data_IF_239248785679
#
_entry.id   IF_239248785679
#
_cell.length_a   1.000
_cell.length_b   1.000
_cell.length_c   1.000
_cell.angle_alpha   90.00
_cell.angle_beta   90.00
_cell.angle_gamma   90.00
#
_symmetry.space_group_name_H-M   'P 1'
#
loop_
_entity.id
_entity.type
_entity.pdbx_description
1 polymer ?
#
# COMPACT_ATOMS: atom_id res chain seq x y z
N UNK A 1 3.38 -4.21 -16.76
CA UNK A 1 4.57 -3.23 -15.83
C UNK A 1 5.99 -3.91 -16.10
N UNK A 2 6.41 -5.13 -15.65
CA UNK A 2 8.02 -5.22 -16.16
C UNK A 2 8.17 -5.62 -17.39
N UNK A 3 7.61 -5.84 -18.43
CA UNK A 3 7.72 -5.55 -19.95
C UNK A 3 8.12 -4.25 -20.58
N UNK A 4 7.10 -3.06 -19.83
CA UNK A 4 7.24 -1.99 -20.09
C UNK A 4 8.91 -0.93 -19.10
N UNK A 5 9.00 -1.50 -18.24
CA UNK A 5 10.63 -1.24 -17.13
C UNK A 5 11.22 -2.06 -18.11
N UNK A 6 11.89 -3.25 -18.03
CA UNK A 6 12.62 -3.11 -18.89
C UNK A 6 13.16 -4.25 -20.26
N UNK A 7 11.83 -4.56 -20.84
CA UNK A 7 12.04 -4.86 -21.94
C UNK A 7 12.69 -6.82 -22.41
N UNK A 8 12.50 -7.13 -21.21
CA UNK A 8 13.16 -8.31 -21.09
C UNK A 8 12.02 -8.97 -19.99
N UNK A 9 11.52 -10.56 -21.31
CA UNK A 9 10.58 -11.38 -19.87
C UNK A 9 10.81 -12.04 -18.98
N UNK A 10 12.14 -12.89 -18.87
CA UNK A 10 12.54 -13.24 -17.82
C UNK A 10 12.38 -12.43 -16.66
N UNK A 11 12.90 -11.06 -16.54
CA UNK A 11 13.17 -10.12 -15.65
C UNK A 11 11.83 -9.50 -14.89
N UNK A 12 10.64 -9.53 -16.17
CA UNK A 12 9.47 -9.02 -15.93
C UNK A 12 8.57 -10.29 -15.32
N UNK A 13 8.77 -11.38 -15.70
CA UNK A 13 8.56 -12.68 -15.21
C UNK A 13 8.59 -12.25 -13.46
N UNK A 14 10.02 -12.51 -13.26
CA UNK A 14 10.45 -12.41 -12.12
C UNK A 14 9.48 -11.40 -10.68
N UNK A 15 9.81 -9.96 -11.61
CA UNK A 15 9.17 -8.96 -11.12
C UNK A 15 7.11 -9.17 -11.05
N UNK A 16 6.75 -9.88 -11.46
CA UNK A 16 5.53 -10.50 -11.13
C UNK A 16 5.49 -11.17 -10.40
N UNK A 17 5.88 -12.45 -10.26
CA UNK A 17 6.09 -13.44 -8.94
C UNK A 17 6.70 -12.94 -7.69
N UNK A 18 7.17 -11.84 -7.79
CA UNK A 18 7.70 -10.97 -6.40
C UNK A 18 6.66 -10.34 -6.34
N UNK A 19 5.68 -9.46 -6.96
CA UNK A 19 4.91 -8.82 -6.44
C UNK A 19 3.84 -9.72 -5.99
N UNK A 20 3.09 -10.53 -7.41
CA UNK A 20 1.91 -11.82 -6.75
C UNK A 20 2.29 -12.61 -5.58
N UNK A 21 3.47 -13.49 -5.11
CA UNK A 21 3.52 -13.82 -3.90
C UNK A 21 3.70 -12.99 -2.57
N UNK A 22 3.31 -11.88 -2.81
CA UNK A 22 3.96 -11.02 -1.35
C UNK A 22 2.59 -11.44 -0.85
N UNK A 23 2.94 -12.18 0.88
CA UNK A 23 2.06 -11.97 1.73
C UNK A 23 0.43 -11.47 1.87
N UNK A 24 0.84 -9.96 1.78
CA UNK A 24 -0.10 -9.09 1.84
C UNK A 24 -1.81 -9.65 1.25
N UNK A 25 -1.47 -10.08 -0.21
CA UNK A 25 -2.47 -10.33 -1.29
C UNK A 25 -3.05 -11.38 -0.64
N UNK A 26 -2.72 -12.96 0.52
CA UNK A 26 -3.09 -13.95 1.14
C UNK A 26 -3.85 -13.14 2.05
N UNK A 27 -3.52 -11.86 3.07
CA UNK A 27 -3.93 -11.90 4.20
C UNK A 27 -4.91 -10.87 3.69
N UNK A 28 -5.33 -9.94 2.64
CA UNK A 28 -6.58 -9.46 2.16
C UNK A 28 -7.54 -10.25 1.94
N UNK A 29 -7.27 -11.45 1.18
CA UNK A 29 -8.08 -12.26 0.68
C UNK A 29 -8.46 -13.29 1.99
N UNK A 30 -7.73 -13.94 2.78
CA UNK A 30 -8.23 -14.24 3.95
C UNK A 30 -8.76 -13.83 4.97
N UNK A 31 -8.75 -12.13 4.46
CA UNK A 31 -10.00 -11.40 5.34
C UNK A 31 -10.92 -10.91 4.90
N UNK A 32 -11.57 -11.59 3.88
CA UNK A 32 -12.69 -11.34 3.16
C UNK A 32 -12.27 -9.74 2.20
N UNK A 33 -11.19 -9.03 1.93
CA UNK A 33 -11.18 -7.97 1.51
C UNK A 33 -11.25 -7.96 -0.46
N UNK A 34 -12.22 -8.63 -0.90
CA UNK A 34 -12.16 -8.69 -2.21
C UNK A 34 -12.26 -7.46 -3.65
N UNK A 35 -12.75 -6.24 -2.69
CA UNK A 35 -13.21 -5.56 -3.90
C UNK A 35 -11.35 -4.47 -3.53
N UNK A 36 -10.36 -4.64 -2.19
CA UNK A 36 -9.69 -4.67 -2.28
C UNK A 36 -8.13 -5.13 -3.17
N UNK A 37 -8.66 -6.43 -3.23
CA UNK A 37 -7.66 -7.21 -3.79
C UNK A 37 -7.58 -6.79 -5.68
N UNK A 38 -8.81 -6.84 -5.56
CA UNK A 38 -9.33 -6.61 -7.57
C UNK A 38 -8.79 -5.09 -7.96
N UNK A 39 -9.00 -4.11 -6.97
CA UNK A 39 -8.43 -2.98 -6.87
C UNK A 39 -7.13 -2.76 -7.10
N UNK A 40 -6.19 -3.58 -6.15
CA UNK A 40 -5.16 -3.51 -6.73
C UNK A 40 -3.68 -4.06 -7.61
N UNK A 41 -4.45 -5.64 -7.72
CA UNK A 41 -4.07 -5.92 -8.97
C UNK A 41 -4.48 -5.49 -10.11
N UNK A 42 -5.35 -4.58 -10.35
CA UNK A 42 -4.94 -3.42 -11.74
C UNK A 42 -3.81 -2.32 -11.26
N UNK A 43 -3.04 -2.17 -10.16
CA UNK A 43 -2.07 -1.42 -10.30
C UNK A 43 -1.16 -1.57 -10.84
N UNK A 44 -0.61 -2.74 -11.46
CA UNK A 44 0.93 -2.93 -12.34
C UNK A 44 0.31 -2.49 -13.64
N UNK A 45 -1.24 -2.87 -13.99
CA UNK A 45 -1.11 -2.77 -15.27
C UNK A 45 -1.55 -1.19 -15.77
N UNK A 46 -1.93 -0.40 -14.89
CA UNK A 46 -1.91 0.86 -14.72
C UNK A 46 -0.79 1.83 -14.69
N UNK A 47 0.44 1.53 -13.60
CA UNK A 47 0.86 1.75 -13.97
C UNK A 47 1.85 2.04 -15.46
N UNK A 48 2.08 0.86 -15.82
CA UNK A 48 2.34 0.24 -17.25
C UNK A 48 2.16 0.92 -18.39
N UNK A 49 0.65 1.97 -18.58
CA UNK A 49 0.19 2.49 -19.19
C UNK A 49 0.77 3.60 -19.21
N UNK A 50 1.00 4.43 -17.36
CA UNK A 50 1.28 5.59 -17.60
C UNK A 50 2.87 5.58 -18.01
N UNK A 51 3.80 4.82 -17.84
CA UNK A 51 4.89 4.51 -18.32
C UNK A 51 5.46 4.13 -19.34
N UNK A 52 4.13 3.21 -20.23
CA UNK A 52 4.08 3.86 -21.77
C UNK A 52 4.32 4.71 -22.43
N UNK A 53 3.39 5.82 -22.00
CA UNK A 53 3.37 7.63 -22.24
C UNK A 53 4.88 8.07 -22.28
N UNK A 54 5.49 7.91 -20.31
CA UNK A 54 6.53 9.31 -20.33
C UNK A 54 7.73 8.49 -20.74
N UNK A 55 7.90 7.08 -20.77
CA UNK A 55 9.00 6.55 -20.87
C UNK A 55 9.32 5.96 -22.08
N UNK A 56 8.07 5.59 -22.81
CA UNK A 56 8.31 4.67 -24.14
C UNK A 56 7.98 4.91 -25.14
N UNK A 57 6.93 6.52 -25.36
CA UNK A 57 6.72 7.20 -25.70
C UNK A 57 5.37 6.29 -26.38
N UNK A 58 4.90 6.06 -26.52
CA UNK A 58 3.44 4.86 -27.13
C UNK A 58 2.22 5.28 -26.33
N UNK A 59 1.87 6.84 -27.32
CA UNK A 59 1.14 7.06 -26.51
C UNK A 59 0.04 6.51 -26.90
N UNK A 60 -0.71 6.22 -27.99
CA UNK A 60 -1.91 5.56 -28.05
C UNK A 60 -1.77 4.22 -27.35
N UNK A 61 -1.00 3.25 -27.03
CA UNK A 61 -1.19 2.07 -26.38
C UNK A 61 -1.12 2.67 -25.15
N UNK A 62 -0.31 3.55 -24.18
CA UNK A 62 -0.26 3.55 -23.34
C UNK A 62 -1.89 4.60 -22.87
N UNK A 63 -2.52 5.15 -23.45
CA UNK A 63 -3.68 5.83 -23.43
C UNK A 63 -4.82 4.99 -23.38
N UNK A 64 -5.05 4.05 -24.11
CA UNK A 64 -5.88 2.76 -24.50
C UNK A 64 -5.81 1.98 -22.75
N UNK A 65 -4.08 1.68 -22.53
CA UNK A 65 -4.12 1.02 -20.91
C UNK A 65 -4.68 1.57 -20.20
N UNK A 66 -3.80 2.62 -19.79
CA UNK A 66 -4.60 3.49 -18.94
C UNK A 66 -5.85 3.49 -18.52
N UNK A 67 -6.85 4.22 -19.50
CA UNK A 67 -8.37 4.46 -19.59
C UNK A 67 -8.80 3.02 -19.07
N UNK A 68 -8.31 1.76 -19.99
CA UNK A 68 -8.54 0.81 -19.44
C UNK A 68 -8.74 0.35 -18.02
N UNK A 69 -7.57 0.13 -17.44
CA UNK A 69 -7.44 -0.02 -16.27
C UNK A 69 -7.27 0.36 -15.17
N UNK A 70 -7.36 2.06 -15.14
CA UNK A 70 -8.12 3.24 -14.82
C UNK A 70 -10.11 3.01 -14.48
N UNK A 71 -10.41 2.53 -15.68
CA UNK A 71 -11.95 2.08 -15.67
C UNK A 71 -12.59 1.01 -14.74
N UNK A 72 -11.64 -0.15 -14.86
CA UNK A 72 -11.56 -1.50 -13.77
C UNK A 72 -11.14 -1.05 -12.80
N UNK A 73 -10.08 -0.30 -12.48
CA UNK A 73 -10.09 0.00 -11.12
C UNK A 73 -10.77 0.53 -10.23
N UNK A 74 -11.53 1.68 -10.55
CA UNK A 74 -13.29 2.07 -10.02
C UNK A 74 -14.17 1.33 -10.11
N UNK A 75 -13.97 0.38 -11.38
CA UNK A 75 -15.16 -0.60 -10.80
C UNK A 75 -15.49 -1.57 -10.17
N UNK A 76 -13.91 -1.92 -9.68
CA UNK A 76 -13.58 -2.60 -8.16
C UNK A 76 -13.99 -1.78 -6.67
N UNK A 77 -14.34 -0.52 -7.17
CA UNK A 77 -15.15 0.17 -5.77
C UNK A 77 -14.31 0.15 -4.66
N UNK A 78 -13.05 0.16 -4.47
CA UNK A 78 -12.33 0.71 -3.65
C UNK A 78 -11.20 1.57 -3.71
N UNK A 79 -11.92 3.19 -3.29
CA UNK A 79 -11.02 4.13 -3.92
C UNK A 79 -10.36 4.44 -2.95
N UNK A 80 -9.81 4.21 -1.93
CA UNK A 80 -8.21 4.32 -0.86
C UNK A 80 -7.24 3.48 -1.72
N UNK A 81 -6.90 2.44 -1.93
CA UNK A 81 -6.06 1.58 -2.94
C UNK A 81 -5.70 2.27 -4.06
N UNK A 82 -6.70 2.93 -5.09
CA UNK A 82 -6.33 4.01 -6.20
C UNK A 82 -5.84 5.79 -5.60
N UNK A 83 -6.61 5.81 -4.58
CA UNK A 83 -5.56 6.84 -4.01
C UNK A 83 -4.64 6.78 -3.52
N UNK A 84 -3.94 5.78 -2.72
CA UNK A 84 -2.62 5.56 -2.24
C UNK A 84 -2.10 5.15 -3.57
N UNK A 85 -2.37 4.50 -4.58
CA UNK A 85 -1.69 4.70 -5.72
C UNK A 85 -1.54 5.86 -6.65
N UNK A 86 -1.92 7.01 -6.32
CA UNK A 86 -2.19 8.19 -6.86
C UNK A 86 -0.74 8.93 -6.44
N UNK A 87 -0.90 8.74 -4.82
CA UNK A 87 0.26 9.11 -4.31
C UNK A 87 2.03 9.05 -4.77
N UNK A 88 2.01 7.21 -5.62
CA UNK A 88 3.03 7.35 -6.07
C UNK A 88 3.06 7.30 -7.55
N UNK A 89 2.00 7.36 -8.61
CA UNK A 89 1.65 8.20 -9.63
C UNK A 89 2.42 10.07 -9.67
N UNK A 90 1.91 10.32 -8.44
CA UNK A 90 2.24 11.47 -8.00
C UNK A 90 3.83 11.58 -8.18
N UNK A 91 4.57 11.73 -7.36
CA UNK A 91 6.10 11.25 -7.33
C UNK A 91 6.60 10.76 -8.91
N UNK A 92 5.67 9.69 -9.83
CA UNK A 92 6.44 9.73 -11.26
C UNK A 92 6.15 10.85 -12.13
N UNK A 93 5.07 11.88 -11.58
CA UNK A 93 4.29 12.88 -12.45
C UNK A 93 5.62 14.19 -12.53
N UNK A 94 5.91 14.29 -10.68
CA UNK A 94 7.07 15.39 -10.48
C UNK A 94 8.61 14.87 -10.51
N UNK A 95 8.63 13.68 -10.52
CA UNK A 95 9.81 13.28 -11.02
C UNK A 95 9.95 13.56 -12.82
N UNK A 96 9.26 13.73 -13.42
CA UNK A 96 9.50 14.08 -15.04
C UNK A 96 9.31 15.17 -15.25
N UNK A 97 8.29 16.32 -14.01
CA UNK A 97 8.30 17.30 -14.61
C UNK A 97 9.82 18.61 -13.92
N UNK A 98 10.63 17.95 -12.77
CA UNK A 98 11.71 18.12 -12.26
C UNK A 98 12.36 18.20 -13.33
N UNK A 99 12.73 16.58 -13.81
CA UNK A 99 13.49 16.72 -15.08
C UNK A 99 13.60 17.22 -16.06
N UNK A 100 11.94 18.11 -16.83
CA UNK A 100 12.25 18.68 -17.42
C UNK A 100 12.46 20.04 -17.44
N UNK A 101 12.25 20.90 -15.82
CA UNK A 101 12.47 21.74 -15.61
C UNK A 101 14.30 21.75 -15.56
N UNK A 102 14.95 21.08 -15.39
CA UNK A 102 16.34 21.14 -14.99
C UNK A 102 17.03 20.54 -16.23
N UNK A 103 16.90 20.14 -17.68
CA UNK A 103 17.25 20.41 -18.68
C UNK A 103 16.65 20.88 -19.56
N UNK A 104 15.61 21.67 -19.14
CA UNK A 104 15.19 22.96 -20.13
C UNK A 104 14.81 21.95 -21.28
N UNK A 105 14.88 20.91 -21.54
CA UNK A 105 14.49 20.28 -23.15
C UNK A 105 12.88 19.17 -22.34
N UNK A 106 12.54 18.23 -23.82
CA UNK A 106 11.33 17.66 -24.12
C UNK A 106 10.28 18.23 -23.27
N UNK A 107 9.81 19.98 -23.36
CA UNK A 107 8.78 20.02 -22.85
C UNK A 107 7.22 19.50 -23.64
N UNK A 108 7.31 19.51 -25.07
CA UNK A 108 6.54 19.32 -26.01
C UNK A 108 6.30 17.28 -25.57
N UNK A 109 7.11 16.48 -25.29
CA UNK A 109 6.55 15.75 -25.14
C UNK A 109 6.27 15.20 -24.05
N UNK A 110 6.53 16.23 -22.80
CA UNK A 110 5.92 16.30 -21.37
C UNK A 110 4.27 16.62 -21.53
N UNK A 111 3.70 18.06 -21.97
CA UNK A 111 2.62 18.54 -22.30
C UNK A 111 1.85 17.33 -23.37
N UNK A 112 2.50 16.73 -24.37
CA UNK A 112 1.87 15.60 -24.94
C UNK A 112 1.08 14.45 -24.45
N UNK A 113 2.45 14.10 -23.10
CA UNK A 113 2.23 12.73 -22.67
C UNK A 113 1.56 13.45 -21.33
N UNK A 114 1.33 14.26 -20.83
CA UNK A 114 0.09 14.53 -19.29
C UNK A 114 -1.18 14.80 -19.99
N UNK A 115 -1.10 15.48 -20.90
CA UNK A 115 -2.64 15.47 -21.96
C UNK A 115 -3.13 14.25 -22.03
N UNK A 116 -1.95 13.28 -22.85
CA UNK A 116 -2.58 12.74 -23.14
C UNK A 116 -3.15 10.83 -21.46
N UNK A 117 -2.39 11.28 -20.82
CA UNK A 117 -3.07 10.70 -19.18
C UNK A 117 -3.82 11.51 -18.71
N UNK A 118 -4.03 13.11 -18.43
CA UNK A 118 -5.48 13.76 -18.79
C UNK A 118 -6.57 12.50 -18.99
N UNK A 119 -6.30 12.92 -20.34
CA UNK A 119 -7.19 11.81 -21.33
C UNK A 119 -8.06 11.09 -20.61
N UNK A 120 -6.81 9.51 -20.75
CA UNK A 120 -7.01 8.90 -20.79
C UNK A 120 -7.72 8.28 -18.69
N UNK A 121 -7.21 9.46 -18.14
CA UNK A 121 -7.70 9.24 -16.60
C UNK A 121 -9.31 9.51 -16.72
N UNK A 122 -9.70 10.62 -17.35
CA UNK A 122 -11.07 11.07 -17.70
C UNK A 122 -11.95 10.34 -18.05
N UNK A 123 -11.63 9.58 -19.43
CA UNK A 123 -12.19 8.09 -19.88
C UNK A 123 -12.40 7.26 -18.94
N UNK A 124 -11.21 6.81 -18.05
CA UNK A 124 -11.69 5.56 -16.92
C UNK A 124 -12.52 5.72 -16.35
N UNK A 125 -12.54 7.39 -15.47
CA UNK A 125 -13.25 7.70 -14.49
C UNK A 125 -14.84 7.82 -14.77
N UNK A 126 -15.07 8.47 -16.09
CA UNK A 126 -15.94 8.69 -16.66
C UNK A 126 -17.04 7.59 -16.94
N UNK A 127 -16.51 6.27 -17.62
CA UNK A 127 -17.63 5.05 -17.90
C UNK A 127 -17.73 4.89 -16.77
N UNK A 128 -17.58 4.79 -15.34
CA UNK A 128 -17.99 4.35 -14.28
C UNK A 128 -18.90 5.61 -13.43
N UNK A 129 -19.14 7.10 -13.98
CA UNK A 129 -19.52 8.28 -13.63
C UNK A 129 -21.23 7.80 -12.35
N UNK A 130 -21.68 7.10 -13.23
CA UNK A 130 -23.09 6.69 -12.53
C UNK A 130 -22.30 5.89 -10.86
N UNK A 131 -21.73 4.93 -11.02
CA UNK A 131 -21.51 4.64 -9.61
C UNK A 131 -20.99 5.52 -8.88
N UNK A 132 -19.84 6.24 -9.58
CA UNK A 132 -18.92 7.62 -8.49
C UNK A 132 -20.16 8.02 -8.27
N UNK A 133 -21.32 8.98 -8.38
CA UNK A 133 -22.10 9.89 -8.55
C UNK A 133 -22.98 8.90 -7.18
N UNK A 134 -23.79 8.09 -7.20
CA UNK A 134 -24.08 7.05 -6.21
C UNK A 134 -23.06 6.64 -4.79
N UNK A 135 -22.05 6.95 -5.44
CA UNK A 135 -21.19 6.54 -3.82
C UNK A 135 -21.02 7.92 -3.23
N UNK A 136 -20.95 9.33 -3.96
CA UNK A 136 -20.99 10.18 -3.29
C UNK A 136 -22.00 10.46 -2.44
N UNK A 137 -23.19 10.06 -3.52
CA UNK A 137 -23.92 10.56 -2.55
C UNK A 137 -24.46 9.93 -1.00
N UNK A 138 -24.32 8.56 -1.28
CA UNK A 138 -24.13 7.37 -0.28
C UNK A 138 -23.08 8.14 0.50
N UNK A 139 -22.10 8.26 0.47
CA UNK A 139 -21.06 8.40 1.22
C UNK A 139 -21.51 9.92 2.23
N UNK A 140 -21.97 11.03 1.95
CA UNK A 140 -22.87 11.78 2.96
C UNK A 140 -23.54 11.43 3.91
N UNK A 141 -24.13 10.17 3.84
CA UNK A 141 -24.92 9.56 4.95
C UNK A 141 -24.07 8.61 5.47
N UNK A 142 -23.22 9.06 5.53
CA UNK A 142 -22.36 7.79 6.28
C UNK A 142 -21.30 8.12 7.63
N UNK A 143 -20.23 7.75 7.98
CA UNK A 143 -19.76 7.87 9.18
C UNK A 143 -18.09 8.90 8.53
N UNK A 144 -18.30 8.89 7.06
CA UNK A 144 -17.26 9.73 5.88
C UNK A 144 -18.02 11.01 5.92
N UNK A 145 -19.19 11.44 6.36
CA UNK A 145 -19.86 12.57 5.68
C UNK A 145 -19.68 13.52 7.34
N UNK A 146 -20.31 14.56 7.07
CA UNK A 146 -20.47 15.23 7.98
C UNK A 146 -21.26 14.62 9.32
N UNK A 147 -20.58 14.78 10.61
CA UNK A 147 -20.96 14.40 12.01
C UNK A 147 -22.50 15.02 12.38
N UNK A 148 -23.54 14.29 12.42
CA UNK A 148 -24.95 14.91 12.79
C UNK A 148 -24.89 14.90 14.25
N UNK A 149 -24.20 13.94 14.84
CA UNK A 149 -24.35 14.28 16.78
C UNK A 149 -23.03 15.07 16.77
N UNK A 150 -23.23 15.95 17.53
CA UNK A 150 -21.91 16.51 18.37
C UNK A 150 -22.03 15.76 20.21
N UNK A 151 -21.19 15.07 19.69
CA UNK A 151 -20.07 14.56 21.09
C UNK A 151 -19.48 15.35 21.28
N UNK A 152 -20.38 15.83 22.84
CA UNK A 152 -19.32 17.08 23.73
C UNK A 152 -18.37 17.15 24.19
N UNK A 153 -17.43 16.14 23.86
CA UNK A 153 -16.58 15.28 24.62
C UNK A 153 -15.22 15.03 23.59
N UNK A 154 -15.37 15.26 22.57
CA UNK A 154 -14.03 14.84 21.33
C UNK A 154 -14.13 16.44 20.86
N UNK A 155 -13.20 17.48 21.37
CA UNK A 155 -12.31 18.15 20.87
C UNK A 155 -11.64 18.16 19.70
N UNK A 156 -11.20 16.84 19.13
CA UNK A 156 -10.65 16.51 17.70
C UNK A 156 -10.97 16.10 16.51
N UNK A 157 -13.00 16.47 16.65
CA UNK A 157 -13.46 16.27 15.13
C UNK A 157 -12.86 16.77 14.35
N UNK A 158 -12.55 16.12 13.13
CA UNK A 158 -12.63 17.18 12.14
C UNK A 158 -14.36 17.31 11.64
N UNK A 159 -14.25 18.87 11.66
CA UNK A 159 -15.80 19.85 10.67
C UNK A 159 -16.16 18.81 9.87
N UNK A 160 -15.31 17.69 8.99
CA UNK A 160 -15.96 16.54 7.89
C UNK A 160 -15.04 15.94 7.51
N UNK A 161 -15.63 14.75 7.71
CA UNK A 161 -14.54 12.93 7.67
C UNK A 161 -14.57 12.63 8.98
N UNK A 162 -13.81 11.05 8.72
CA UNK A 162 -13.94 10.55 10.03
C UNK A 162 -13.06 10.83 11.05
N UNK A 163 -13.54 10.52 12.34
CA UNK A 163 -12.50 10.72 13.69
C UNK A 163 -11.06 10.51 13.25
N UNK A 164 -10.08 11.16 13.90
CA UNK A 164 -8.98 11.00 13.34
C UNK A 164 -8.61 9.60 14.58
N UNK A 165 -8.88 9.50 15.51
CA UNK A 165 -8.73 7.95 16.60
C UNK A 165 -9.25 6.73 15.34
N UNK A 166 -10.56 6.94 14.72
CA UNK A 166 -10.75 5.94 13.67
C UNK A 166 -10.00 5.86 12.30
N UNK A 167 -9.65 6.81 12.01
CA UNK A 167 -8.75 7.04 10.84
C UNK A 167 -7.70 6.29 11.22
N UNK A 168 -6.58 6.56 12.06
CA UNK A 168 -5.65 5.61 12.64
C UNK A 168 -5.32 4.66 13.39
N UNK A 169 -6.37 4.28 13.63
CA UNK A 169 -6.53 3.10 14.43
C UNK A 169 -5.72 1.63 13.77
N UNK A 170 -5.59 1.69 12.54
CA UNK A 170 -4.25 0.49 12.30
C UNK A 170 -3.45 1.34 11.72
N UNK A 171 -2.68 1.31 12.31
CA UNK A 171 -1.41 2.26 12.54
C UNK A 171 -0.10 1.17 12.79
N UNK A 172 0.83 1.40 11.94
CA UNK A 172 1.55 0.50 11.35
C UNK A 172 3.05 0.80 12.34
N UNK A 173 3.60 -0.36 13.38
CA UNK A 173 4.70 -0.43 14.32
C UNK A 173 5.93 0.50 13.43
N UNK A 174 6.40 1.53 13.78
CA UNK A 174 7.87 1.70 12.98
C UNK A 174 8.33 0.82 12.92
N UNK A 175 8.90 0.01 13.61
CA UNK A 175 9.82 -1.24 13.85
C UNK A 175 9.16 -2.89 12.67
N UNK A 176 7.84 -2.37 13.18
CA UNK A 176 6.94 -3.59 12.13
C UNK A 176 7.13 -3.13 10.98
N UNK A 177 7.75 -2.33 10.36
CA UNK A 177 8.39 -2.36 8.85
C UNK A 177 9.44 -3.64 8.52
N UNK A 178 10.14 -3.44 9.33
CA UNK A 178 10.66 -4.87 9.26
C UNK A 178 10.13 -6.12 8.64
N UNK A 179 8.77 -6.48 9.11
CA UNK A 179 8.51 -7.39 8.56
C UNK A 179 8.10 -7.35 7.03
N UNK A 180 8.43 -6.61 6.52
CA UNK A 180 8.87 -6.63 4.57
C UNK A 180 9.87 -7.64 4.52
N UNK A 181 11.08 -7.74 5.29
CA UNK A 181 12.51 -8.47 5.04
C UNK A 181 12.98 -9.54 5.79
N UNK A 182 12.06 -9.38 6.95
CA UNK A 182 11.88 -10.57 8.46
C UNK A 182 10.72 -11.22 8.46
N UNK A 183 10.40 -12.43 8.08
CA UNK A 183 9.11 -12.75 7.98
C UNK A 183 8.92 -13.65 9.56
N UNK A 184 7.34 -12.76 10.02
CA UNK A 184 6.83 -13.25 11.81
C UNK A 184 7.81 -12.34 11.95
N UNK A 185 8.48 -11.03 12.39
CA UNK A 185 9.31 -10.59 13.05
C UNK A 185 8.56 -10.31 14.74
N UNK A 186 7.05 -9.82 14.11
CA UNK A 186 6.17 -9.49 15.10
C UNK A 186 4.73 -10.47 15.29
N UNK A 187 5.53 -12.04 15.05
CA UNK A 187 4.49 -12.89 15.12
C UNK A 187 3.75 -13.37 14.00
N UNK A 188 2.78 -13.91 14.14
CA UNK A 188 1.49 -14.22 13.01
C UNK A 188 0.25 -13.20 13.25
N UNK A 189 -0.85 -13.99 12.69
CA UNK A 189 -1.82 -13.22 13.07
C UNK A 189 -3.01 -12.97 14.24
N UNK A 190 -3.38 -12.29 14.50
CA UNK A 190 -3.87 -11.79 16.07
C UNK A 190 -5.07 -12.96 16.43
N UNK A 191 -4.88 -14.06 15.58
CA UNK A 191 -5.95 -15.24 15.56
C UNK A 191 -5.31 -16.22 15.86
N UNK A 192 -3.84 -16.28 15.44
CA UNK A 192 -3.27 -17.63 15.52
C UNK A 192 -2.72 -18.07 17.39
N UNK A 193 -3.14 -19.18 17.16
CA UNK A 193 -1.99 -19.52 18.38
C UNK A 193 -1.44 -20.50 18.18
N UNK A 194 -0.34 -20.68 19.29
CA UNK A 194 0.72 -21.44 19.64
C UNK A 194 0.67 -22.78 18.91
N UNK A 195 0.93 -23.96 18.07
CA UNK A 195 0.56 -25.12 17.54
C UNK A 195 0.35 -26.10 18.70
N UNK A 196 -0.19 -27.05 18.78
CA UNK A 196 -0.98 -27.92 19.90
C UNK A 196 0.56 -28.32 20.36
N UNK A 197 1.76 -29.08 19.57
CA UNK A 197 2.84 -29.54 20.29
C UNK A 197 3.51 -29.09 20.91
N UNK A 198 3.60 -27.37 20.58
CA UNK A 198 4.35 -26.68 21.08
C UNK A 198 3.86 -26.54 22.75
N UNK A 199 2.25 -25.98 22.57
CA UNK A 199 1.89 -25.74 23.59
C UNK A 199 1.55 -27.35 24.56
N UNK A 200 1.86 -28.07 23.97
CA UNK A 200 1.68 -29.34 25.06
C UNK A 200 3.21 -29.57 25.78
N UNK A 201 4.53 -29.16 24.84
CA UNK A 201 5.38 -29.25 25.43
C UNK A 201 5.65 -28.24 26.12
N UNK A 202 5.54 -27.14 26.24
CA UNK A 202 5.41 -26.42 27.25
C UNK A 202 4.71 -26.56 28.32
N UNK A 203 3.61 -26.85 28.26
CA UNK A 203 2.63 -27.18 29.39
C UNK A 203 3.32 -28.50 30.19
N UNK A 204 3.89 -29.38 29.77
CA UNK A 204 4.80 -30.33 30.05
C UNK A 204 6.04 -29.60 31.50
N UNK A 205 6.78 -28.93 30.31
CA UNK A 205 7.53 -27.97 30.96
C UNK A 205 7.36 -27.51 32.41
N UNK A 206 6.18 -26.48 32.01
CA UNK A 206 6.00 -25.39 33.20
C UNK A 206 5.51 -26.52 34.21
N UNK A 207 4.40 -27.82 34.01
CA UNK A 207 4.25 -28.31 34.76
C UNK A 207 5.12 -29.34 36.06
N UNK A 208 6.61 -29.59 34.96
CA UNK A 208 7.85 -30.08 35.72
C UNK A 208 8.31 -28.92 36.58
N UNK A 209 7.88 -28.04 36.44
CA UNK A 209 9.12 -26.43 37.06
C UNK A 209 8.47 -25.61 37.87
N UNK A 210 7.38 -25.46 37.83
CA UNK A 210 6.16 -24.55 38.55
C UNK A 210 6.03 -25.00 39.94
N UNK A 211 5.81 -24.04 40.69
CA UNK A 211 6.13 -23.66 42.27
C UNK A 211 4.08 -23.95 42.73
N UNK A 212 3.11 -24.08 41.73
CA UNK A 212 2.04 -23.44 42.09
C UNK A 212 1.04 -23.81 40.62
N UNK A 213 -0.06 -24.37 41.09
CA UNK A 213 -1.23 -24.52 39.98
C UNK A 213 -1.55 -23.22 39.18
N UNK A 214 -1.25 -21.89 40.24
CA UNK A 214 -1.95 -20.84 39.68
C UNK A 214 -0.80 -19.72 38.82
N UNK A 215 0.65 -20.30 39.67
CA UNK A 215 1.52 -20.15 38.58
C UNK A 215 1.83 -20.88 36.70
N UNK A 216 1.29 -22.07 36.63
CA UNK A 216 0.89 -22.96 35.59
C UNK A 216 0.04 -21.91 34.72
N UNK A 217 -1.26 -21.87 35.20
CA UNK A 217 -2.55 -21.20 34.60
C UNK A 217 -1.90 -19.37 34.24
N UNK A 218 -1.35 -18.89 34.68
CA UNK A 218 -0.67 -17.77 34.19
C UNK A 218 -0.07 -17.73 32.72
N UNK A 219 1.36 -18.87 33.36
CA UNK A 219 2.56 -19.28 32.24
C UNK A 219 1.15 -19.37 30.91
N UNK A 220 0.50 -20.20 31.00
CA UNK A 220 -0.25 -21.17 29.84
C UNK A 220 -1.20 -19.51 29.96
N UNK A 221 -1.67 -18.96 30.65
CA UNK A 221 -2.37 -17.25 29.42
C UNK A 221 -1.72 -16.95 28.76
N UNK A 222 -0.33 -16.46 28.60
CA UNK A 222 0.54 -15.92 28.56
C UNK A 222 0.67 -16.57 26.99
N UNK A 223 0.87 -18.13 26.83
CA UNK A 223 1.08 -18.89 25.28
C UNK A 223 -0.45 -19.33 24.84
N UNK A 224 -1.41 -19.02 25.34
CA UNK A 224 -2.49 -18.72 24.89
C UNK A 224 -3.02 -17.68 23.87
N UNK A 225 -1.91 -16.49 24.55
CA UNK A 225 -2.05 -15.06 23.66
C UNK A 225 -1.84 -15.68 22.04
N UNK A 226 -2.65 -14.53 21.58
CA UNK A 226 -2.56 -14.69 19.56
C UNK A 226 -0.83 -13.97 19.67
N UNK A 227 -0.11 -15.19 18.30
CA UNK A 227 1.24 -14.82 17.94
C UNK A 227 1.72 -13.24 17.84
N UNK A 228 0.55 -12.64 17.51
CA UNK A 228 1.39 -11.43 16.78
C UNK A 228 1.41 -10.36 18.06
N UNK A 229 1.88 -9.50 17.92
CA UNK A 229 2.44 -8.49 19.25
C UNK A 229 2.41 -7.39 18.70
N UNK A 230 2.33 -6.80 17.79
CA UNK A 230 2.65 -5.42 17.05
C UNK A 230 1.87 -4.68 17.43
N UNK A 231 1.46 -3.62 16.94
CA UNK A 231 0.50 -2.52 17.00
C UNK A 231 -0.79 -1.88 16.65
N UNK A 232 -1.19 -3.32 16.12
CA UNK A 232 -2.36 -2.75 15.31
C UNK A 232 -3.36 -3.25 16.02
N UNK A 233 -4.71 -3.33 16.03
CA UNK A 233 -6.05 -4.16 17.00
C UNK A 233 -5.93 -5.06 16.41
N UNK A 234 -5.39 -5.62 15.24
CA UNK A 234 -6.06 -6.93 14.43
C UNK A 234 -5.24 -6.94 13.01
N UNK A 235 -4.65 -8.07 12.98
CA UNK A 235 -4.10 -8.63 11.35
C UNK A 235 -4.53 -10.11 11.38
N UNK A 236 -4.73 -10.29 10.02
CA UNK A 236 -4.64 -11.98 9.77
C UNK A 236 -3.32 -12.43 9.41
N UNK A 237 -2.46 -11.69 9.50
CA UNK A 237 -1.08 -11.94 9.33
C UNK A 237 -0.05 -10.75 8.92
N UNK A 238 1.57 -11.05 8.91
CA UNK A 238 2.28 -10.10 8.72
C UNK A 238 2.64 -9.72 7.01
N UNK A 239 2.68 -8.42 7.06
CA UNK A 239 3.13 -7.97 5.42
C UNK A 239 4.37 -8.31 5.04
N UNK A 240 4.25 -9.63 4.69
CA UNK A 240 6.24 -10.37 4.17
C UNK A 240 6.48 -9.86 2.15
N UNK A 241 7.21 -8.83 2.02
CA UNK A 241 7.40 -8.88 0.65
C UNK A 241 8.44 -9.49 0.54
N UNK A 242 9.03 -10.33 1.00
CA UNK A 242 10.05 -11.24 0.95
C UNK A 242 11.56 -10.36 0.78
N UNK A 243 12.55 -11.05 1.71
CA UNK A 243 13.81 -10.83 2.22
C UNK A 243 14.58 -10.70 0.75
N UNK A 244 14.18 -11.69 -0.27
CA UNK A 244 15.07 -11.24 -1.34
C UNK A 244 15.05 -10.27 -1.83
N UNK A 245 13.46 -10.18 -2.13
CA UNK A 245 12.79 -8.66 -3.12
C UNK A 245 13.46 -7.50 -2.20
N UNK A 246 13.14 -7.14 -1.26
CA UNK A 246 14.19 -6.29 -0.39
C UNK A 246 14.97 -5.89 -0.40
N UNK A 247 16.25 -7.33 -0.50
CA UNK A 247 17.68 -6.75 -0.84
C UNK A 247 17.64 -6.16 -2.21
N UNK A 248 16.87 -7.21 -3.22
CA UNK A 248 17.29 -6.73 -4.75
C UNK A 248 16.64 -5.29 -4.69
N UNK A 249 15.42 -4.99 -4.52
CA UNK A 249 15.20 -3.49 -4.16
C UNK A 249 16.18 -3.02 -3.79
N UNK A 250 16.91 -2.79 -2.61
CA UNK A 250 17.97 -2.07 -1.67
C UNK A 250 19.24 -1.44 -3.08
N UNK A 251 19.67 -2.76 -3.38
CA UNK A 251 20.57 -2.67 -4.63
C UNK A 251 20.07 -1.78 -5.93
N UNK A 252 18.81 -2.40 -6.37
CA UNK A 252 18.12 -1.35 -7.11
C UNK A 252 18.05 -0.32 -7.03
N UNK A 253 18.25 0.75 -5.77
CA UNK A 253 18.31 2.15 -5.69
C UNK A 253 19.70 2.53 -6.14
N UNK A 254 20.81 1.29 -6.36
CA UNK A 254 22.17 1.80 -6.59
C UNK A 254 22.44 1.67 -7.93
N UNK A 255 21.45 0.65 -8.68
CA UNK A 255 22.24 0.60 -10.35
C UNK A 255 20.87 1.10 -10.94
N UNK A 256 20.06 1.26 -10.37
CA UNK A 256 19.03 1.37 -11.52
C UNK A 256 18.83 2.97 -11.49
N UNK A 257 18.60 3.37 -13.68
CA UNK A 257 18.44 4.48 -13.99
C UNK A 257 17.79 5.92 -13.14
N UNK A 258 18.22 6.72 -13.18
CA UNK A 258 17.58 8.13 -12.30
C UNK A 258 16.11 8.12 -12.38
N UNK A 259 15.54 7.53 -13.54
CA UNK A 259 14.45 8.08 -14.13
C UNK A 259 13.05 7.09 -13.63
N UNK A 260 13.81 5.69 -12.59
CA UNK A 260 12.72 5.40 -11.83
C UNK A 260 13.52 5.69 -10.39
N UNK A 261 14.95 5.31 -10.35
CA UNK A 261 15.22 5.54 -8.80
C UNK A 261 14.09 6.45 -7.91
N UNK A 262 14.57 7.92 -8.16
CA UNK A 262 14.10 8.95 -7.54
C UNK A 262 12.40 8.70 -7.02
N UNK A 263 11.95 8.60 -8.03
CA UNK A 263 10.50 8.94 -7.74
C UNK A 263 9.98 7.24 -6.72
N UNK A 264 10.71 6.39 -6.84
CA UNK A 264 9.75 5.10 -6.70
C UNK A 264 10.91 5.22 -4.85
N UNK A 265 12.06 5.57 -4.72
CA UNK A 265 12.31 5.80 -3.67
C UNK A 265 11.99 6.80 -2.95
N UNK A 266 11.39 8.16 -3.38
CA UNK A 266 10.89 8.89 -2.47
C UNK A 266 8.86 8.48 -2.57
N UNK A 267 8.13 7.92 -3.47
CA UNK A 267 6.94 7.63 -2.94
C UNK A 267 7.08 6.37 -1.88
N UNK A 268 7.83 5.50 -2.24
CA UNK A 268 7.89 4.21 -1.30
C UNK A 268 8.42 5.04 0.48
N UNK A 269 9.18 5.94 0.58
CA UNK A 269 9.78 6.21 1.77
C UNK A 269 8.26 7.17 2.22
N UNK A 270 7.97 7.93 1.47
CA UNK A 270 6.52 8.62 2.03
C UNK A 270 5.12 7.40 2.33
N UNK A 271 4.98 6.88 1.61
CA UNK A 271 4.25 6.19 2.08
C UNK A 271 4.55 4.51 2.91
N UNK A 272 5.54 4.20 3.36
CA UNK A 272 5.87 3.84 4.71
C UNK A 272 5.56 4.79 6.01
N UNK A 273 6.45 5.89 5.68
CA UNK A 273 6.13 7.16 6.73
C UNK A 273 4.38 7.55 6.53
N UNK A 274 3.58 6.99 5.91
CA UNK A 274 2.07 7.26 6.52
C UNK A 274 1.43 6.15 6.96
N UNK A 275 1.98 4.88 6.53
CA UNK A 275 1.55 3.75 7.16
C UNK A 275 1.79 3.68 8.58
N UNK A 276 2.84 4.44 9.28
CA UNK A 276 3.01 4.61 10.89
C UNK A 276 2.07 5.38 11.47
N UNK A 277 1.08 6.00 10.61
CA UNK A 277 -0.02 6.68 10.96
C UNK A 277 0.23 7.60 12.29
N UNK A 278 -0.60 7.00 13.41
CA UNK A 278 -0.46 7.37 14.73
C UNK A 278 1.26 7.46 15.22
N UNK A 279 2.13 6.55 15.20
CA UNK A 279 3.56 6.48 15.36
C UNK A 279 4.38 7.40 14.71
N UNK A 280 3.70 8.07 13.27
CA UNK A 280 4.47 9.34 13.10
C UNK A 280 3.31 10.51 12.79
N UNK A 281 2.77 11.24 13.88
CA UNK A 281 1.75 12.08 13.33
C UNK A 281 2.30 13.29 12.69
N UNK A 282 3.33 13.57 12.75
CA UNK A 282 3.64 14.97 12.07
C UNK A 282 3.54 15.07 10.22
N UNK A 283 3.65 13.75 9.64
CA UNK A 283 2.89 13.51 8.63
C UNK A 283 2.11 13.24 8.24
N UNK A 284 1.07 12.19 9.01
CA UNK A 284 0.14 11.95 9.39
C UNK A 284 -0.91 13.28 9.34
N UNK A 285 -0.98 14.35 9.83
CA UNK A 285 -1.86 15.25 10.45
C UNK A 285 -1.85 16.24 9.66
N UNK A 286 -0.18 16.25 9.02
CA UNK A 286 -0.45 16.94 7.71
C UNK A 286 -1.28 16.78 6.11
N UNK A 287 -1.17 14.88 6.11
CA UNK A 287 -2.12 14.27 5.13
C UNK A 287 -3.22 14.80 5.43
N UNK A 288 -3.67 14.65 6.67
CA UNK A 288 -5.02 14.57 6.99
C UNK A 288 -5.47 15.92 6.51
N UNK A 289 -4.80 17.00 6.79
CA UNK A 289 -4.90 18.29 7.48
C UNK A 289 -5.20 18.96 5.86
N UNK A 290 -4.19 18.74 5.14
CA UNK A 290 -4.13 19.33 3.94
C UNK A 290 -4.64 18.42 2.31
N UNK A 291 -4.46 17.50 2.88
CA UNK A 291 -4.21 16.43 1.41
C UNK A 291 -5.51 15.82 1.21
N UNK A 292 -6.17 16.85 0.04
CA UNK A 292 -7.82 16.48 0.12
C UNK A 292 -8.50 15.16 0.12
N UNK A 293 -9.29 14.17 0.93
CA UNK A 293 -9.96 13.56 0.62
C UNK A 293 -8.90 12.63 1.80
N UNK A 294 -8.21 12.68 2.26
CA UNK A 294 -7.19 12.09 2.59
C UNK A 294 -8.04 11.55 4.04
N UNK A 295 -8.70 12.99 4.79
CA UNK A 295 -9.40 12.24 5.99
C UNK A 295 -10.75 11.66 6.01
N UNK A 296 -11.09 11.05 4.92
CA UNK A 296 -11.94 10.20 4.19
C UNK A 296 -11.96 8.47 4.81
N UNK A 297 -10.16 8.37 4.88
CA UNK A 297 -9.86 7.21 4.59
C UNK A 297 -9.41 6.47 6.15
N UNK A 298 -9.12 4.98 6.39
CA UNK A 298 -9.04 4.49 7.80
C UNK A 298 -7.96 3.66 6.94
N UNK A 299 -6.96 2.76 8.29
CA UNK A 299 -6.20 1.80 8.12
C UNK A 299 -5.02 2.48 7.27
N UNK A 300 -3.75 2.91 7.92
CA UNK A 300 -2.90 3.46 7.46
C UNK A 300 -2.13 2.52 6.92
N UNK A 301 -1.93 1.74 7.79
CA UNK A 301 -1.45 0.63 7.13
C UNK A 301 -1.62 -0.18 5.70
N UNK A 302 -2.67 0.05 5.00
CA UNK A 302 -2.84 -0.27 3.89
C UNK A 302 -2.52 0.19 2.70
N UNK A 303 -1.68 1.33 2.80
CA UNK A 303 -0.85 2.37 1.80
C UNK A 303 0.93 1.58 1.88
N UNK A 304 1.08 0.97 2.13
CA UNK A 304 2.28 -0.57 2.20
C UNK A 304 2.15 -1.05 0.52
N UNK A 305 0.95 -1.26 0.23
CA UNK A 305 0.48 -1.95 -1.31
C UNK A 305 1.03 -0.66 -1.77
N UNK A 306 1.45 0.08 -2.10
CA UNK A 306 2.48 0.83 -2.98
C UNK A 306 3.80 0.51 -2.93
N UNK A 307 4.67 0.31 -1.75
CA UNK A 307 5.73 -0.53 -1.34
C UNK A 307 5.66 -1.58 -2.14
N UNK A 308 5.02 -2.81 -1.84
CA UNK A 308 4.68 -4.14 -2.69
C UNK A 308 4.49 -4.14 -4.05
N UNK A 309 3.98 -3.02 -4.89
CA UNK A 309 4.39 -2.83 -6.30
C UNK A 309 5.88 -2.62 -6.36
N UNK A 310 6.49 -1.18 -5.90
CA UNK A 310 7.33 -0.56 -6.17
C UNK A 310 8.57 -1.25 -5.45
N UNK A 311 8.96 -2.33 -4.71
CA UNK A 311 10.31 -2.70 -4.62
C UNK A 311 10.39 -3.66 -5.60
N UNK A 312 9.36 -4.82 -5.92
CA UNK A 312 9.52 -5.29 -7.02
C UNK A 312 10.56 -4.90 -8.36
N UNK A 313 9.78 -3.73 -8.80
CA UNK A 313 9.67 -3.02 -10.50
C UNK A 313 11.16 -2.00 -10.04
N UNK A 314 11.51 -1.52 -8.91
CA UNK A 314 12.90 -1.33 -8.71
C UNK A 314 13.88 -2.39 -8.57
N UNK A 315 13.82 -3.86 -7.83
CA UNK A 315 14.81 -4.85 -7.99
C UNK A 315 15.11 -4.99 -9.12
N UNK A 316 13.88 -5.27 -10.10
CA UNK A 316 14.54 -6.01 -11.79
C UNK A 316 14.62 -4.61 -12.38
N UNK A 317 14.43 -3.38 -12.35
CA UNK A 317 15.15 -2.98 -13.50
C UNK A 317 16.88 -2.38 -12.53
N UNK A 318 17.04 -2.04 -11.20
CA UNK A 318 18.08 -2.74 -11.19
C UNK A 318 19.49 -3.77 -11.06
N UNK A 319 18.71 -4.81 -11.11
CA UNK A 319 19.42 -5.67 -11.37
C UNK A 319 19.14 -6.35 -12.78
N UNK A 320 18.48 -5.80 -14.07
CA UNK A 320 18.47 -5.49 -15.32
C UNK A 320 19.67 -4.58 -15.78
N UNK A 321 19.86 -3.40 -15.15
CA UNK A 321 20.96 -2.45 -15.36
C UNK A 321 22.22 -2.45 -14.58
N UNK A 322 22.30 -4.04 -13.60
CA UNK A 322 23.79 -4.26 -13.24
C UNK A 322 24.34 -5.07 -14.30
#
# INVERSE_FOLDING_TARGET
>A
LGMTAVRNWKYALMGATFFGLSTYFYIIISAGHNGKVHTIAYFAPLLAGILLVYIRKKYLLGFAVTALFMGLQIAANHFQMTYYLFIGIGFLFLSELIRVLLKKSDWKHFGISSGVLALAFLLGIGMNSQRLLANREYAEETVRGKQILEDEKQNHASKDGMNRDAMLMWSYGKLETLNLFIPRIYGGSSQEKGSDRIMQNIQDLVQENATSQEEVDNIMKGFSSPTYWGEQPGTAGPAYQGAVVCFLAFLGFFFAPKKYKYWILGASMLTIMLAWGSNFLIVSNLFIDFVPLYNKFRAPSSILVVVELLFPLIAIVGLYSF
#
